data_IF_644507699078
#
_entry.id   IF_644507699078
#
_cell.length_a   1.000
_cell.length_b   1.000
_cell.length_c   1.000
_cell.angle_alpha   90.00
_cell.angle_beta   90.00
_cell.angle_gamma   90.00
#
_symmetry.space_group_name_H-M   'P 1'
#
loop_
_entity.id
_entity.type
_entity.pdbx_description
1 polymer ?
#
# COMPACT_ATOMS: atom_id res chain seq x y z
N UNK A 1 8.72 -12.55 -17.82
CA UNK A 1 9.51 -12.46 -16.34
C UNK A 1 9.22 -11.34 -16.09
N UNK A 2 9.11 -10.78 -15.04
CA UNK A 2 8.72 -9.19 -14.46
C UNK A 2 7.81 -8.65 -13.55
N UNK A 3 8.44 -8.91 -12.64
CA UNK A 3 7.73 -8.01 -11.49
C UNK A 3 8.01 -6.78 -10.94
N UNK A 4 6.77 -6.26 -10.71
CA UNK A 4 7.09 -4.84 -9.86
C UNK A 4 7.00 -4.90 -8.47
N UNK A 5 7.13 -4.27 -7.53
CA UNK A 5 7.10 -4.61 -6.40
C UNK A 5 7.34 -3.17 -5.67
N UNK A 6 6.15 -2.83 -4.67
CA UNK A 6 6.77 -1.35 -3.57
C UNK A 6 6.29 -2.50 -2.73
N UNK A 7 7.44 -1.49 -2.04
CA UNK A 7 7.55 -1.81 -0.38
C UNK A 7 7.76 -0.97 0.52
N UNK A 8 6.76 -1.15 1.55
CA UNK A 8 6.29 -0.32 3.01
C UNK A 8 6.90 -0.84 3.98
N UNK A 9 7.86 0.00 4.79
CA UNK A 9 8.01 -1.01 5.98
C UNK A 9 6.88 -0.11 7.01
N UNK A 10 6.55 -1.02 7.87
CA UNK A 10 5.22 -0.75 8.72
C UNK A 10 5.30 -0.64 10.00
N UNK A 11 6.37 -1.68 10.67
CA UNK A 11 6.73 -1.64 12.24
C UNK A 11 8.39 -1.97 12.30
N UNK A 12 8.73 -1.33 12.93
CA UNK A 12 10.45 -2.24 13.43
C UNK A 12 11.48 -1.07 12.92
N UNK A 13 12.80 -0.80 13.18
CA UNK A 13 13.73 0.00 12.66
C UNK A 13 14.05 0.52 10.87
N UNK A 14 13.48 -0.49 10.29
CA UNK A 14 13.53 -0.50 9.07
C UNK A 14 14.88 -1.80 8.36
N UNK A 15 15.32 -1.08 6.74
CA UNK A 15 15.50 -2.02 6.24
C UNK A 15 16.58 -0.92 5.24
N UNK A 16 17.56 -1.27 4.89
CA UNK A 16 18.32 -0.86 3.53
C UNK A 16 18.54 -1.71 2.68
N UNK A 17 17.87 -1.21 1.36
CA UNK A 17 17.55 -2.38 -0.24
C UNK A 17 18.55 -1.84 -0.86
N UNK A 18 19.55 -2.56 -1.19
CA UNK A 18 20.33 -2.61 -2.26
C UNK A 18 19.62 -2.83 -3.50
N UNK A 19 19.51 -2.37 -4.67
CA UNK A 19 18.92 -2.49 -5.88
C UNK A 19 19.66 -2.54 -6.56
N UNK A 20 19.99 -3.13 -7.65
CA UNK A 20 21.06 -3.17 -8.81
C UNK A 20 20.86 -1.51 -9.79
N UNK A 21 21.62 -1.05 -9.85
CA UNK A 21 21.64 0.32 -10.58
C UNK A 21 20.70 1.13 -10.18
N UNK A 22 20.99 1.23 -8.56
CA UNK A 22 20.28 2.40 -7.37
C UNK A 22 21.63 2.67 -6.61
N UNK A 23 21.26 3.93 -6.00
CA UNK A 23 21.77 3.82 -4.44
C UNK A 23 21.11 3.24 -3.29
N UNK A 24 21.72 2.91 -2.69
CA UNK A 24 21.35 2.01 -1.92
C UNK A 24 19.86 3.01 -0.73
N UNK A 25 19.22 2.50 -0.66
CA UNK A 25 17.77 3.20 0.08
C UNK A 25 17.53 2.61 1.45
N UNK A 26 17.37 3.66 2.68
CA UNK A 26 16.95 3.27 3.76
C UNK A 26 15.81 3.78 4.08
N UNK A 27 14.53 2.65 4.05
CA UNK A 27 13.60 2.42 4.51
C UNK A 27 12.92 2.48 5.95
N UNK A 28 12.48 3.23 6.58
CA UNK A 28 11.95 3.38 7.91
C UNK A 28 10.33 3.20 7.72
N UNK A 29 9.86 2.96 9.17
CA UNK A 29 8.29 3.21 9.23
C UNK A 29 7.80 4.48 9.01
N UNK A 30 8.67 5.66 8.78
CA UNK A 30 8.32 7.03 7.96
C UNK A 30 9.02 7.03 6.72
N UNK A 31 9.00 6.26 6.10
CA UNK A 31 9.45 6.29 4.23
C UNK A 31 8.33 6.12 3.78
N UNK A 32 7.91 6.63 2.62
CA UNK A 32 7.08 6.91 1.19
C UNK A 32 7.31 5.38 1.00
N UNK A 33 6.30 4.99 0.61
CA UNK A 33 6.09 3.37 -0.73
C UNK A 33 7.49 3.61 -1.70
N UNK A 34 8.35 2.28 -1.52
CA UNK A 34 9.26 2.30 -2.53
C UNK A 34 9.05 1.36 -3.25
N UNK A 35 9.06 1.74 -4.74
CA UNK A 35 8.76 1.16 -5.67
C UNK A 35 10.19 0.26 -6.32
N UNK A 36 10.10 -0.40 -6.49
CA UNK A 36 11.50 -1.29 -7.78
C UNK A 36 11.59 -2.21 -8.63
N UNK A 37 12.14 -2.50 -9.70
CA UNK A 37 11.46 -4.08 -10.60
C UNK A 37 12.36 -5.15 -9.62
N UNK A 38 11.53 -6.17 -9.13
CA UNK A 38 11.86 -7.08 -8.41
C UNK A 38 12.43 -8.54 -9.27
N UNK A 39 12.81 -7.91 -10.47
CA UNK A 39 13.37 -8.84 -11.10
C UNK A 39 14.94 -8.32 -11.37
N UNK A 40 15.72 -7.56 -11.10
CA UNK A 40 17.06 -6.85 -11.11
C UNK A 40 17.46 -7.47 -9.79
N UNK A 41 18.60 -8.06 -9.48
CA UNK A 41 19.48 -8.53 -8.44
C UNK A 41 19.23 -7.36 -7.09
N UNK A 42 18.49 -7.59 -6.03
CA UNK A 42 18.48 -6.92 -4.45
C UNK A 42 18.87 -7.67 -3.64
N UNK A 43 19.23 -6.86 -2.54
CA UNK A 43 20.12 -7.25 -1.25
C UNK A 43 19.15 -6.13 -0.68
N UNK A 44 18.65 -6.91 0.93
CA UNK A 44 18.26 -6.73 2.17
C UNK A 44 18.89 -6.22 3.10
N UNK A 45 18.96 -5.69 4.19
CA UNK A 45 19.99 -5.69 5.65
C UNK A 45 19.10 -4.92 6.43
N UNK A 46 18.60 -5.14 7.40
CA UNK A 46 17.99 -5.03 8.69
C UNK A 46 18.82 -3.98 9.30
N UNK A 47 18.22 -2.79 9.66
CA UNK A 47 19.09 -1.59 10.51
C UNK A 47 19.24 -2.20 11.87
N UNK A 48 17.98 -2.57 12.04
CA UNK A 48 17.89 -3.10 13.61
C UNK A 48 16.94 -3.94 14.24
N UNK A 49 16.80 -5.22 14.41
CA UNK A 49 15.79 -5.96 15.12
C UNK A 49 14.77 -6.49 13.04
N UNK A 50 13.30 -7.28 14.11
CA UNK A 50 12.79 -7.75 12.83
C UNK A 50 11.95 -6.18 12.61
N UNK A 51 11.18 -6.49 11.31
CA UNK A 51 10.38 -5.83 10.51
C UNK A 51 8.88 -6.21 10.22
N UNK A 52 7.93 -5.50 10.28
CA UNK A 52 7.18 -5.73 9.30
C UNK A 52 6.70 -5.62 8.05
N UNK A 53 6.70 -5.56 6.71
CA UNK A 53 6.56 -4.46 5.88
C UNK A 53 5.49 -5.27 4.92
N UNK A 54 4.50 -3.90 4.20
CA UNK A 54 3.66 -4.22 3.27
C UNK A 54 4.10 -4.77 2.02
N UNK A 55 3.61 -5.46 1.46
CA UNK A 55 4.86 -5.95 0.04
C UNK A 55 3.58 -5.87 -0.98
N UNK A 56 3.54 -5.21 -1.75
CA UNK A 56 2.82 -5.05 -3.01
C UNK A 56 3.44 -5.42 -4.85
N UNK A 57 2.94 -6.73 -5.17
CA UNK A 57 3.78 -7.50 -6.13
C UNK A 57 2.65 -7.57 -7.41
N UNK A 58 2.89 -7.34 -8.55
CA UNK A 58 2.50 -7.08 -9.83
C UNK A 58 3.24 -7.47 -10.76
N UNK A 59 2.53 -8.49 -11.83
CA UNK A 59 3.26 -9.30 -12.78
C UNK A 59 3.32 -8.03 -13.93
N UNK A 60 4.19 -7.55 -14.12
CA UNK A 60 4.79 -6.34 -15.66
C UNK A 60 4.21 -6.87 -16.74
N UNK A 61 3.61 -6.38 -17.66
CA UNK A 61 2.73 -6.10 -18.68
C UNK A 61 1.24 -7.07 -18.77
N UNK A 62 1.58 -7.34 -17.17
CA UNK A 62 -0.20 -7.53 -17.20
C UNK A 62 -0.92 -6.81 -16.07
N UNK A 63 -0.63 -6.48 -15.19
CA UNK A 63 -0.91 -5.58 -14.02
C UNK A 63 0.08 -4.71 -13.89
N UNK A 64 -0.60 -3.16 -13.36
CA UNK A 64 0.35 -2.18 -12.95
C UNK A 64 -0.58 -1.90 -11.56
N UNK A 65 0.47 -1.24 -10.15
CA UNK A 65 0.10 -0.99 -9.07
C UNK A 65 0.38 0.55 -8.63
N UNK A 66 -0.14 1.07 -7.98
CA UNK A 66 0.28 2.40 -7.17
C UNK A 66 0.03 2.52 -5.44
N UNK A 67 0.91 2.60 -4.56
CA UNK A 67 0.61 2.56 -3.44
C UNK A 67 0.79 3.91 -2.61
N UNK A 68 -0.16 4.53 -2.40
CA UNK A 68 0.25 5.99 -1.53
C UNK A 68 -0.21 5.52 0.05
N UNK A 69 0.87 6.29 0.70
CA UNK A 69 0.64 6.45 2.00
C UNK A 69 -0.04 7.53 2.62
N UNK A 70 -1.48 7.78 3.21
CA UNK A 70 -1.93 8.92 3.98
C UNK A 70 -1.97 8.58 5.25
N UNK A 71 -1.66 9.88 5.90
CA UNK A 71 -1.92 10.21 7.12
C UNK A 71 -3.30 11.14 7.19
N UNK A 72 -4.36 10.39 8.02
CA UNK A 72 -5.85 10.92 7.87
C UNK A 72 -6.24 11.04 9.67
N UNK A 73 -6.84 12.19 9.61
CA UNK A 73 -7.69 12.69 10.68
C UNK A 73 -8.89 13.18 10.80
N UNK A 74 -9.51 13.14 9.95
CA UNK A 74 -10.35 13.90 9.74
C UNK A 74 -11.54 12.43 8.39
N UNK A 75 -12.90 12.67 8.39
CA UNK A 75 -13.88 11.29 7.75
C UNK A 75 -12.96 12.11 5.53
N UNK A 76 -12.50 11.22 5.35
CA UNK A 76 -12.45 11.11 3.49
C UNK A 76 -13.03 9.87 3.05
N UNK A 77 -13.30 10.35 1.88
CA UNK A 77 -13.87 9.48 0.56
C UNK A 77 -12.70 8.73 0.05
N UNK A 78 -13.20 7.21 -0.03
CA UNK A 78 -12.53 6.49 -1.11
C UNK A 78 -13.70 6.31 -2.28
N UNK A 79 -13.11 6.80 -3.55
CA UNK A 79 -13.33 5.68 -4.42
C UNK A 79 -12.38 4.88 -5.85
N UNK A 80 -13.19 3.67 -6.14
CA UNK A 80 -12.88 2.62 -6.54
C UNK A 80 -12.22 2.94 -8.27
N UNK A 81 -11.13 3.89 -8.11
CA UNK A 81 -10.36 4.46 -9.56
C UNK A 81 -9.70 3.96 -10.00
N UNK A 82 -9.36 2.29 -9.61
CA UNK A 82 -8.81 1.27 -10.38
C UNK A 82 -9.20 -0.09 -10.51
N UNK A 83 -8.98 -1.12 -11.40
CA UNK A 83 -9.61 -2.06 -11.46
C UNK A 83 -10.19 -3.11 -10.14
N UNK A 84 -8.69 -2.91 -8.97
CA UNK A 84 -8.94 -3.22 -7.88
C UNK A 84 -8.33 -2.06 -6.90
N UNK A 85 -9.33 -1.37 -5.73
CA UNK A 85 -8.45 -0.35 -4.57
C UNK A 85 -8.65 -1.06 -3.43
N UNK A 86 -7.49 -1.51 -2.85
CA UNK A 86 -7.55 -1.74 -1.33
C UNK A 86 -7.47 -0.47 -0.72
N UNK A 87 -7.90 -0.68 0.41
CA UNK A 87 -7.32 0.41 1.57
C UNK A 87 -7.00 -0.88 3.11
N UNK A 88 -6.06 0.30 3.65
CA UNK A 88 -5.51 -0.78 4.44
C UNK A 88 -5.22 -0.24 6.05
N UNK A 89 -5.67 -0.06 7.08
CA UNK A 89 -5.23 1.21 7.72
C UNK A 89 -4.37 0.20 8.72
N UNK A 90 -2.97 1.24 9.04
CA UNK A 90 -2.06 0.51 9.82
C UNK A 90 -1.99 0.46 11.33
N UNK A 91 -2.37 1.16 11.78
CA UNK A 91 -3.06 2.00 13.16
C UNK A 91 -4.38 1.92 13.46
N UNK A 92 -4.72 2.26 14.60
CA UNK A 92 -6.51 2.99 14.40
C UNK A 92 -7.26 2.19 14.34
N UNK A 93 -8.55 2.62 14.00
CA UNK A 93 -9.19 1.91 13.49
C UNK A 93 -10.79 3.20 12.84
N UNK A 94 -10.55 2.77 11.35
CA UNK A 94 -11.86 2.85 10.83
C UNK A 94 -13.13 2.32 10.45
N UNK A 95 -14.42 3.68 10.61
CA UNK A 95 -15.40 2.84 10.63
C UNK A 95 -15.87 3.16 8.86
N UNK A 96 -16.53 2.03 8.07
CA UNK A 96 -17.04 2.68 7.16
C UNK A 96 -18.37 3.35 7.56
N UNK A 97 -18.82 4.43 6.90
CA UNK A 97 -20.08 4.68 6.98
C UNK A 97 -21.13 4.36 6.04
N UNK A 98 -22.47 3.68 6.78
CA UNK A 98 -23.57 3.39 5.92
C UNK A 98 -24.43 3.25 6.58
N UNK A 99 -25.63 2.62 5.96
CA UNK A 99 -27.21 2.08 7.30
C UNK A 99 -26.62 0.49 8.00
N UNK A 100 -25.63 0.24 7.29
CA UNK A 100 -25.31 -0.90 8.08
C UNK A 100 -23.38 -1.04 8.74
N UNK A 101 -23.11 0.35 9.84
CA UNK A 101 -21.45 0.57 10.13
C UNK A 101 -20.69 -0.55 9.98
N UNK A 102 -19.45 -0.45 9.39
CA UNK A 102 -18.25 -2.07 9.01
C UNK A 102 -17.06 -1.07 9.97
N UNK A 103 -15.90 -1.77 10.61
CA UNK A 103 -15.30 -1.73 11.48
C UNK A 103 -14.21 -2.35 10.59
N UNK A 104 -13.04 -1.54 10.46
CA UNK A 104 -11.67 -1.77 9.39
C UNK A 104 -10.46 -1.70 10.76
N UNK A 105 -10.12 -2.58 11.17
CA UNK A 105 -9.24 -2.32 12.19
C UNK A 105 -7.77 -2.16 11.52
N UNK A 106 -6.54 -2.56 12.14
CA UNK A 106 -4.90 -2.24 11.69
C UNK A 106 -4.81 -3.79 11.29
N UNK A 107 -4.12 -3.91 9.83
CA UNK A 107 -4.16 -4.71 8.85
C UNK A 107 -5.23 -5.15 8.57
N UNK A 108 -6.61 -5.09 8.88
CA UNK A 108 -7.89 -5.34 7.97
C UNK A 108 -7.30 -4.72 6.26
N UNK A 109 -8.27 -5.52 5.55
CA UNK A 109 -8.25 -4.58 3.97
C UNK A 109 -9.81 -4.45 3.68
N UNK A 110 -10.02 -3.80 3.33
CA UNK A 110 -11.00 -3.29 2.34
C UNK A 110 -10.68 -3.15 0.99
N UNK A 111 -11.95 -4.29 0.14
CA UNK A 111 -11.61 -3.99 -1.04
C UNK A 111 -12.39 -3.72 -1.92
N UNK A 112 -12.30 -2.81 -3.12
CA UNK A 112 -13.32 -2.45 -3.56
C UNK A 112 -13.07 -2.92 -5.16
N UNK A 113 -13.91 -3.24 -6.22
CA UNK A 113 -13.78 -3.23 -7.30
C UNK A 113 -14.00 -1.81 -7.84
N UNK A 114 -13.83 -1.46 -9.36
CA UNK A 114 -14.10 -0.74 -9.97
C UNK A 114 -15.70 -0.92 -10.24
N UNK A 115 -16.47 0.67 -10.44
CA UNK A 115 -17.51 0.65 -9.78
C UNK A 115 -18.35 0.46 -8.34
N UNK A 116 -17.52 0.09 -7.96
CA UNK A 116 -18.42 0.51 -6.51
C UNK A 116 -18.59 1.61 -5.87
N UNK A 117 -19.90 1.58 -5.48
CA UNK A 117 -19.64 2.74 -4.69
C UNK A 117 -18.77 3.86 -3.77
N UNK A 118 -18.71 4.95 -3.80
CA UNK A 118 -17.55 5.64 -3.15
C UNK A 118 -18.16 5.17 -1.23
N UNK A 119 -17.28 5.03 -0.94
CA UNK A 119 -16.77 4.76 0.52
C UNK A 119 -16.71 5.78 1.32
N UNK A 120 -17.22 6.15 2.52
CA UNK A 120 -16.73 6.83 3.41
C UNK A 120 -16.31 6.57 4.25
N UNK A 121 -15.00 6.81 5.26
CA UNK A 121 -13.94 6.42 5.90
C UNK A 121 -14.11 7.28 6.98
N UNK A 122 -14.50 6.89 8.30
CA UNK A 122 -14.26 7.40 9.26
C UNK A 122 -13.06 7.18 10.27
N UNK A 123 -11.90 8.08 10.18
CA UNK A 123 -11.07 7.58 11.21
C UNK A 123 -11.67 7.93 12.69
N UNK A 124 -11.20 6.94 13.78
CA UNK A 124 -12.02 7.57 15.19
C UNK A 124 -10.67 8.39 16.19
N UNK A 125 -9.73 8.30 15.14
CA UNK A 125 -8.66 9.17 15.65
C UNK A 125 -7.21 9.59 14.74
N UNK A 126 -6.71 10.03 14.51
CA UNK A 126 -5.59 10.62 13.79
C UNK A 126 -4.78 8.74 13.44
N UNK A 127 -4.38 8.46 12.22
CA UNK A 127 -4.19 7.32 11.44
C UNK A 127 -3.46 7.39 10.23
N UNK A 128 -2.84 6.46 10.45
CA UNK A 128 -2.17 6.16 8.88
C UNK A 128 -2.71 4.96 7.91
N UNK A 129 -3.14 5.27 6.91
CA UNK A 129 -3.74 4.24 5.97
C UNK A 129 -2.77 4.20 4.43
N UNK A 130 -3.28 2.56 3.81
CA UNK A 130 -2.77 2.50 2.71
C UNK A 130 -3.62 2.44 1.67
N UNK A 131 -3.59 3.10 0.81
CA UNK A 131 -4.08 3.14 -0.52
C UNK A 131 -3.25 2.80 -1.75
N UNK A 132 -3.87 1.63 -1.88
CA UNK A 132 -3.26 0.76 -2.60
C UNK A 132 -4.26 0.46 -4.49
N UNK A 133 -3.46 0.87 -5.43
CA UNK A 133 -4.42 0.70 -6.54
C UNK A 133 -3.35 -0.03 -7.72
N UNK A 134 -5.01 -1.43 -8.38
CA UNK A 134 -4.16 -2.26 -8.81
C UNK A 134 -5.21 -2.03 -10.77
N UNK A 135 -4.16 -1.80 -11.31
CA UNK A 135 -4.87 -2.16 -12.96
C UNK A 135 -4.67 -3.31 -13.87
N UNK A 136 -5.23 -3.61 -14.90
CA UNK A 136 -5.00 -4.57 -15.47
C UNK A 136 -4.27 -3.72 -16.25
N UNK A 137 -2.93 -3.98 -17.03
CA UNK A 137 -2.16 -3.05 -17.48
C UNK A 137 -3.00 -3.04 -19.17
N UNK A 138 -2.98 -1.89 -19.39
CA UNK A 138 -3.59 -1.68 -20.75
C UNK A 138 -2.75 -2.68 -21.98
N UNK A 139 -4.02 -3.56 -23.05
CA UNK A 139 -3.35 -3.97 -23.84
C UNK A 139 -3.17 -2.64 -24.64
N UNK A 140 -1.92 -2.17 -25.16
CA UNK A 140 -1.85 -1.24 -26.31
C UNK A 140 -2.98 -1.92 -27.20
N UNK A 141 -3.89 -1.67 -28.03
CA UNK A 141 -4.20 -1.27 -29.01
C UNK A 141 -3.41 -0.59 -30.30
#
# INVERSE_FOLDING_TARGET
>A
GGIDRTLCVLAGQGIVLDVAGRAPAELTAASAPFSFAADVPTAAALISGPITDLNVMTRRGRMTHTVERLTVAAPLEIEARADTTLVLPLDGEIVLAGDAPERLGPLDALVLDLGTPRQRLEPAAGTILFVIRIDRAGSNH
#
